data_IF_456667225102
#
_entry.id   IF_456667225102
#
_cell.length_a   1.000
_cell.length_b   1.000
_cell.length_c   1.000
_cell.angle_alpha   90.00
_cell.angle_beta   90.00
_cell.angle_gamma   90.00
#
_symmetry.space_group_name_H-M   'P 1'
#
loop_
_entity.id
_entity.type
_entity.pdbx_description
1 polymer ?
#
# COMPACT_ATOMS: atom_id res chain seq x y z
N UNK A 1 -29.39 15.40 7.29
CA UNK A 1 -28.53 14.17 8.13
C UNK A 1 -27.24 15.22 7.78
N UNK A 2 -26.57 15.64 9.04
CA UNK A 2 -25.06 16.07 8.85
C UNK A 2 -24.64 14.37 9.15
N UNK A 3 -23.20 14.51 8.22
CA UNK A 3 -22.84 13.00 7.91
C UNK A 3 -21.17 13.53 9.49
N UNK A 4 -21.02 13.30 10.91
CA UNK A 4 -20.25 13.12 11.51
C UNK A 4 -19.22 11.97 10.94
N UNK A 5 -17.86 12.74 10.17
CA UNK A 5 -16.80 12.47 10.00
C UNK A 5 -15.76 12.67 10.84
N UNK A 6 -15.32 11.64 11.94
CA UNK A 6 -14.34 11.26 12.86
C UNK A 6 -13.14 10.60 12.25
N UNK A 7 -12.15 11.62 12.26
CA UNK A 7 -11.15 11.06 11.59
C UNK A 7 -10.31 10.36 12.29
N UNK A 8 -10.36 8.94 13.03
CA UNK A 8 -8.92 8.03 14.17
C UNK A 8 -8.00 8.29 12.92
N UNK A 9 -6.92 7.69 13.79
CA UNK A 9 -5.62 7.85 13.17
C UNK A 9 -5.65 6.73 12.03
N UNK A 10 -4.78 6.94 11.08
CA UNK A 10 -4.11 6.05 10.18
C UNK A 10 -5.03 6.17 8.88
N UNK A 11 -5.94 7.25 8.56
CA UNK A 11 -6.83 7.45 7.80
C UNK A 11 -8.28 6.78 7.76
N UNK A 12 -8.48 5.73 8.77
CA UNK A 12 -9.71 5.12 9.16
C UNK A 12 -10.94 6.23 9.63
N UNK A 13 -11.97 6.13 8.71
CA UNK A 13 -12.92 6.72 9.05
C UNK A 13 -14.27 6.27 9.21
N UNK A 14 -15.71 6.66 10.07
CA UNK A 14 -16.63 6.08 10.34
C UNK A 14 -17.84 6.96 9.06
N UNK A 15 -19.17 6.12 8.17
CA UNK A 15 -19.28 6.52 7.62
C UNK A 15 -20.71 5.71 7.67
N UNK A 16 -21.87 6.69 7.03
CA UNK A 16 -23.26 6.22 7.00
C UNK A 16 -23.30 6.20 5.69
N UNK A 17 -23.86 4.88 4.92
CA UNK A 17 -24.85 5.03 3.73
C UNK A 17 -25.28 3.76 3.68
N UNK A 18 -26.54 4.40 3.26
CA UNK A 18 -27.97 4.00 2.81
C UNK A 18 -28.75 3.01 4.25
N UNK A 19 -28.42 3.89 5.02
CA UNK A 19 -28.83 3.37 6.59
C UNK A 19 -27.69 2.09 7.11
N UNK A 20 -26.71 1.71 6.82
CA UNK A 20 -25.95 0.90 7.35
C UNK A 20 -24.68 2.22 7.80
N UNK A 21 -23.56 1.79 9.16
CA UNK A 21 -22.48 2.05 9.65
C UNK A 21 -21.49 1.31 8.93
N UNK A 22 -20.58 1.94 8.46
CA UNK A 22 -19.26 1.39 7.46
C UNK A 22 -18.00 1.80 8.48
N UNK A 23 -16.81 1.24 8.57
CA UNK A 23 -15.60 1.25 9.10
C UNK A 23 -14.88 1.54 7.14
N UNK A 24 -14.29 2.48 7.03
CA UNK A 24 -14.09 2.94 5.59
C UNK A 24 -12.34 2.95 6.22
N UNK A 25 -11.50 2.31 4.95
CA UNK A 25 -9.85 1.84 5.53
C UNK A 25 -9.38 2.23 4.29
N UNK A 26 -8.03 2.87 4.05
CA UNK A 26 -7.26 2.92 3.12
C UNK A 26 -6.66 1.56 2.48
N UNK A 27 -6.60 0.89 1.86
CA UNK A 27 -5.91 -0.28 1.13
C UNK A 27 -4.61 0.00 -0.13
N UNK A 28 -3.97 -0.68 -0.66
CA UNK A 28 -3.23 -0.93 -1.73
C UNK A 28 -3.26 -2.82 -1.63
N UNK A 29 -3.75 -2.81 -3.04
CA UNK A 29 -4.43 -4.01 -3.35
C UNK A 29 -3.73 -4.80 -4.38
N UNK A 30 -2.79 -4.44 -5.09
CA UNK A 30 -1.57 -4.95 -6.31
C UNK A 30 -1.11 -3.39 -6.68
N UNK A 31 0.46 -3.86 -6.97
CA UNK A 31 1.92 -3.84 -7.68
C UNK A 31 2.18 -4.49 -8.59
N UNK A 32 3.44 -3.77 -9.33
CA UNK A 32 3.69 -5.07 -10.20
C UNK A 32 5.00 -5.72 -9.55
N UNK A 33 4.24 -7.00 -9.48
CA UNK A 33 5.38 -7.91 -9.18
C UNK A 33 5.37 -9.67 -9.58
N UNK A 34 6.13 -10.53 -9.22
CA UNK A 34 5.58 -11.62 -9.38
C UNK A 34 4.85 -12.23 -8.00
N UNK A 35 3.83 -12.98 -8.01
CA UNK A 35 3.11 -13.46 -7.15
C UNK A 35 3.23 -14.56 -6.66
N UNK A 36 2.93 -15.53 -6.03
CA UNK A 36 3.43 -17.32 -6.04
C UNK A 36 1.63 -17.40 -6.38
N UNK A 37 0.91 -18.08 -7.69
CA UNK A 37 -0.09 -18.37 -8.50
C UNK A 37 0.03 -20.22 -8.01
N UNK A 38 -1.33 -20.56 -7.91
CA UNK A 38 -1.54 -21.91 -7.79
C UNK A 38 -1.01 -22.77 -8.82
N UNK A 39 -0.58 -22.45 -10.07
CA UNK A 39 0.29 -23.08 -10.98
C UNK A 39 1.83 -22.70 -11.16
N UNK A 40 1.89 -21.67 -10.12
CA UNK A 40 3.89 -21.48 -9.88
C UNK A 40 3.72 -20.17 -9.83
N UNK A 41 4.93 -19.25 -9.91
CA UNK A 41 5.29 -18.04 -9.87
C UNK A 41 5.01 -17.21 -10.70
N UNK A 42 3.68 -16.51 -11.02
CA UNK A 42 3.20 -15.51 -12.23
C UNK A 42 3.44 -14.14 -12.07
N UNK A 43 3.78 -13.52 -12.98
CA UNK A 43 4.16 -11.88 -13.38
C UNK A 43 3.03 -11.35 -13.35
N UNK A 44 2.45 -10.42 -12.47
CA UNK A 44 1.67 -9.31 -12.57
C UNK A 44 1.94 -8.13 -13.10
N UNK A 45 2.21 -7.92 -14.65
CA UNK A 45 2.73 -6.52 -15.15
C UNK A 45 1.92 -5.27 -14.77
N UNK A 46 1.86 -4.44 -14.79
CA UNK A 46 1.45 -3.32 -13.56
C UNK A 46 0.57 -2.66 -15.34
N UNK A 47 0.19 -3.01 -16.25
CA UNK A 47 -0.58 -2.46 -17.63
C UNK A 47 -1.48 -3.32 -17.34
N UNK A 48 -1.62 -4.57 -16.69
CA UNK A 48 -2.89 -5.10 -16.52
C UNK A 48 -3.70 -5.15 -15.46
N UNK A 49 -2.84 -4.68 -14.26
CA UNK A 49 -3.24 -3.81 -12.73
C UNK A 49 -4.35 -2.56 -13.25
N UNK A 50 -3.67 -1.42 -14.44
CA UNK A 50 -4.25 -0.17 -14.60
C UNK A 50 -5.48 -0.78 -15.39
N UNK A 51 -5.53 -1.85 -16.12
CA UNK A 51 -6.60 -2.06 -17.21
C UNK A 51 -7.56 -2.28 -16.15
N UNK A 52 -7.62 -3.05 -15.45
CA UNK A 52 -8.63 -3.86 -14.60
C UNK A 52 -9.09 -3.05 -13.16
N UNK A 53 -8.03 -1.94 -13.13
CA UNK A 53 -8.59 -0.66 -11.46
C UNK A 53 -9.97 -0.32 -11.44
N UNK A 54 -10.35 -0.09 -12.42
CA UNK A 54 -12.27 0.20 -11.79
C UNK A 54 -12.58 -0.97 -11.74
N UNK A 55 -12.43 -2.42 -11.99
CA UNK A 55 -13.38 -3.33 -11.96
C UNK A 55 -13.28 -4.10 -10.44
N UNK A 56 -12.26 -3.58 -9.59
CA UNK A 56 -11.93 -3.22 -8.23
C UNK A 56 -13.28 -2.65 -7.39
N UNK A 57 -14.02 -2.17 -7.88
CA UNK A 57 -14.89 -1.12 -7.16
C UNK A 57 -16.34 -2.04 -7.19
N UNK A 58 -16.75 -2.45 -6.07
CA UNK A 58 -17.93 -3.25 -5.83
C UNK A 58 -17.39 -4.80 -5.60
N UNK A 59 -16.39 -5.13 -6.08
CA UNK A 59 -15.93 -6.45 -5.20
C UNK A 59 -16.57 -6.67 -3.82
N UNK A 60 -16.89 -7.46 -3.28
CA UNK A 60 -16.74 -7.96 -2.04
C UNK A 60 -15.90 -8.00 -1.45
N UNK A 61 -15.08 -7.55 -0.10
CA UNK A 61 -14.33 -7.72 1.06
C UNK A 61 -14.85 -8.65 1.71
N UNK A 62 -14.03 -10.03 2.04
CA UNK A 62 -14.38 -11.14 3.04
C UNK A 62 -13.18 -10.94 4.19
N UNK A 63 -13.82 -12.03 4.81
CA UNK A 63 -13.13 -12.63 6.22
C UNK A 63 -12.24 -13.74 5.57
N UNK A 64 -10.97 -13.33 4.94
CA UNK A 64 -10.22 -15.05 4.44
C UNK A 64 -11.14 -15.05 3.50
N UNK A 65 -10.03 -15.83 2.49
CA UNK A 65 -10.48 -16.15 0.92
C UNK A 65 -11.83 -17.14 1.22
N UNK A 66 -12.99 -17.14 0.15
CA UNK A 66 -14.15 -17.67 0.50
C UNK A 66 -13.68 -19.40 0.09
N UNK A 67 -14.20 -20.51 0.88
CA UNK A 67 -14.09 -21.60 0.53
C UNK A 67 -15.14 -22.85 0.45
N UNK A 68 -15.22 -24.03 0.30
CA UNK A 68 -16.43 -24.71 0.07
C UNK A 68 -15.81 -26.20 0.14
N UNK A 69 -16.04 -27.16 0.96
CA UNK A 69 -15.61 -28.13 1.69
C UNK A 69 -14.46 -27.61 1.76
N UNK A 70 -14.13 -26.82 2.36
CA UNK A 70 -12.24 -26.87 2.27
C UNK A 70 -11.37 -26.13 1.18
N UNK A 71 -12.03 -26.42 0.16
CA UNK A 71 -11.38 -26.16 -1.08
C UNK A 71 -11.69 -24.22 -1.35
N UNK A 72 -10.59 -23.59 -1.69
CA UNK A 72 -10.76 -22.31 -2.60
C UNK A 72 -12.01 -22.09 -3.52
N UNK A 73 -12.75 -21.29 -3.72
CA UNK A 73 -13.70 -20.98 -4.46
C UNK A 73 -13.91 -19.52 -4.65
N UNK A 74 -14.53 -19.24 -6.34
CA UNK A 74 -14.79 -17.91 -6.33
C UNK A 74 -15.86 -17.57 -5.18
N UNK A 75 -15.81 -16.13 -5.10
CA UNK A 75 -16.84 -15.62 -4.35
C UNK A 75 -18.22 -15.43 -4.70
N UNK A 76 -18.67 -15.48 -6.26
CA UNK A 76 -20.07 -15.96 -6.62
C UNK A 76 -20.38 -17.54 -6.20
N UNK A 77 -19.48 -18.41 -5.60
CA UNK A 77 -20.27 -19.84 -5.00
C UNK A 77 -20.33 -19.48 -3.87
N UNK A 78 -19.54 -18.85 -3.17
CA UNK A 78 -19.93 -18.92 -1.36
C UNK A 78 -20.34 -17.48 -1.03
N UNK A 79 -21.85 -17.36 -1.17
CA UNK A 79 -22.24 -15.28 -1.67
C UNK A 79 -22.39 -14.45 -0.29
N UNK A 80 -21.70 -15.41 0.74
CA UNK A 80 -22.51 -14.31 2.09
C UNK A 80 -21.90 -14.38 3.27
N UNK A 81 -21.23 -15.96 3.62
CA UNK A 81 -21.02 -15.89 5.47
C UNK A 81 -19.81 -15.42 6.00
N UNK A 82 -18.96 -14.73 5.15
CA UNK A 82 -17.40 -14.17 5.64
C UNK A 82 -17.70 -12.81 4.81
N UNK A 83 -18.60 -12.40 3.93
CA UNK A 83 -18.30 -10.92 3.97
C UNK A 83 -18.46 -10.07 4.78
N UNK A 84 -17.66 -8.87 4.62
CA UNK A 84 -17.42 -8.32 5.45
C UNK A 84 -17.74 -6.90 4.95
N UNK A 85 -17.73 -6.81 3.62
CA UNK A 85 -18.39 -5.14 3.22
C UNK A 85 -17.57 -5.20 1.91
N UNK A 86 -17.31 -4.25 0.96
CA UNK A 86 -16.77 -3.83 -0.32
C UNK A 86 -16.02 -3.16 -0.45
N UNK A 87 -15.34 -2.86 -1.76
CA UNK A 87 -14.23 -2.48 -2.35
C UNK A 87 -15.07 -1.10 -2.69
N UNK A 88 -14.36 0.27 -2.63
CA UNK A 88 -14.72 1.45 -3.34
C UNK A 88 -13.99 2.34 -4.02
N UNK A 89 -13.66 3.06 -4.83
CA UNK A 89 -12.54 3.84 -4.91
C UNK A 89 -11.63 3.75 -5.41
N UNK A 90 -11.68 2.56 -6.47
CA UNK A 90 -10.16 1.88 -6.41
C UNK A 90 -9.58 2.70 -7.50
N UNK A 91 -8.75 2.78 -7.61
CA UNK A 91 -7.72 3.78 -8.03
C UNK A 91 -6.07 3.29 -8.32
N UNK A 92 -5.32 3.77 -9.61
CA UNK A 92 -3.78 3.77 -9.43
C UNK A 92 -3.39 5.31 -8.34
N UNK A 93 -2.43 4.86 -8.16
CA UNK A 93 -1.44 6.15 -7.27
C UNK A 93 -0.22 5.43 -7.44
N UNK A 94 0.80 6.11 -8.25
CA UNK A 94 2.14 5.61 -8.52
C UNK A 94 1.81 4.17 -9.81
N UNK A 95 2.63 3.32 -9.50
CA UNK A 95 2.64 1.94 -9.76
C UNK A 95 2.02 0.84 -8.77
N UNK A 96 0.47 1.90 -7.88
CA UNK A 96 0.05 0.90 -6.99
C UNK A 96 -1.39 0.63 -7.19
N UNK A 97 -1.85 -0.14 -7.52
CA UNK A 97 -3.77 -0.39 -7.21
C UNK A 97 -4.35 -0.21 -6.00
N UNK A 98 -4.55 1.49 -5.84
CA UNK A 98 -5.36 1.43 -4.27
C UNK A 98 -6.91 1.68 -4.38
N UNK A 99 -7.23 1.46 -3.06
CA UNK A 99 -9.14 1.50 -3.06
C UNK A 99 -9.11 1.51 -1.44
N UNK A 100 -10.60 2.03 -1.13
CA UNK A 100 -11.35 1.77 0.47
C UNK A 100 -11.69 0.69 0.55
N UNK A 101 -11.40 -0.08 1.40
CA UNK A 101 -12.20 -1.17 2.41
C UNK A 101 -13.32 -0.32 2.85
N UNK A 102 -14.81 -0.80 2.86
CA UNK A 102 -15.78 -0.37 3.02
C UNK A 102 -16.49 -1.65 4.07
N UNK A 103 -16.10 -1.72 5.33
CA UNK A 103 -16.72 -2.77 6.39
C UNK A 103 -17.79 -2.36 7.05
N UNK A 104 -18.82 -3.08 6.81
CA UNK A 104 -20.31 -3.34 7.57
C UNK A 104 -19.68 -3.21 9.20
N UNK A 105 -19.98 -2.02 10.16
CA UNK A 105 -19.29 -2.33 11.50
C UNK A 105 -19.92 -3.01 12.38
N UNK A 106 -21.59 -3.62 11.84
CA UNK A 106 -22.05 -4.24 13.03
C UNK A 106 -21.48 -5.80 12.49
N UNK A 107 -21.36 -6.34 11.14
CA UNK A 107 -20.88 -7.51 10.42
C UNK A 107 -19.40 -7.80 11.16
N UNK A 108 -18.81 -6.71 10.75
CA UNK A 108 -17.45 -6.89 10.94
C UNK A 108 -16.92 -7.03 11.98
N UNK A 109 -17.58 -6.42 13.35
CA UNK A 109 -17.58 -6.68 14.57
C UNK A 109 -17.96 -8.11 15.11
N UNK A 110 -19.33 -8.70 14.59
CA UNK A 110 -19.81 -9.94 14.84
C UNK A 110 -18.77 -11.06 14.43
N UNK A 111 -18.58 -11.17 13.39
CA UNK A 111 -17.40 -12.22 12.73
C UNK A 111 -15.92 -12.18 12.51
N UNK A 112 -15.54 -10.53 13.30
CA UNK A 112 -14.13 -10.37 13.10
C UNK A 112 -14.33 -9.31 13.96
N UNK A 113 -14.10 -9.60 15.70
CA UNK A 113 -14.00 -8.90 16.20
C UNK A 113 -12.81 -8.27 16.78
N UNK A 114 -11.41 -9.36 16.66
CA UNK A 114 -10.11 -8.77 16.59
C UNK A 114 -9.87 -8.48 15.63
N UNK A 115 -10.20 -8.08 14.38
CA UNK A 115 -9.90 -7.82 12.93
C UNK A 115 -10.22 -6.29 13.54
N UNK A 116 -11.86 -6.47 13.39
CA UNK A 116 -12.41 -4.77 13.90
C UNK A 116 -11.58 -4.02 14.92
N UNK A 117 -11.41 -4.55 16.08
CA UNK A 117 -10.39 -3.59 16.83
C UNK A 117 -8.92 -3.31 16.16
N UNK A 118 -8.29 -4.38 15.77
CA UNK A 118 -7.05 -3.79 15.49
C UNK A 118 -7.51 -2.40 14.11
N UNK A 119 -8.42 -2.68 12.83
CA UNK A 119 -8.37 -1.57 12.11
C UNK A 119 -8.59 -0.52 12.91
N UNK A 120 -9.19 -0.63 13.44
CA UNK A 120 -9.76 0.73 14.26
C UNK A 120 -8.47 1.41 15.39
N UNK A 121 -7.41 0.71 15.87
CA UNK A 121 -6.58 0.92 16.54
C UNK A 121 -5.02 0.94 15.32
N UNK A 122 -5.60 1.00 13.90
CA UNK A 122 -4.28 1.81 12.97
C UNK A 122 -3.49 0.63 12.74
N UNK A 123 -4.21 -0.89 12.97
CA UNK A 123 -3.13 -1.86 12.50
C UNK A 123 -3.04 -2.44 10.86
N UNK A 124 -2.29 -2.25 10.41
CA UNK A 124 -1.56 -2.80 9.21
C UNK A 124 -2.06 -4.18 8.91
N UNK A 125 -3.65 -5.07 7.85
CA UNK A 125 -3.86 -5.93 7.92
C UNK A 125 -3.17 -6.33 6.28
N UNK A 126 -3.09 -7.89 6.46
CA UNK A 126 -2.38 -8.73 5.49
C UNK A 126 -3.93 -8.70 4.63
N UNK A 127 -3.53 -8.94 2.70
CA UNK A 127 -4.67 -8.73 2.53
C UNK A 127 -4.15 -9.76 0.94
N UNK A 128 -4.83 -10.49 0.34
CA UNK A 128 -5.07 -11.13 -0.68
C UNK A 128 -6.43 -10.97 -2.22
N UNK A 129 -6.20 -10.33 -2.93
CA UNK A 129 -7.33 -10.97 -4.10
C UNK A 129 -7.28 -12.41 -4.86
N UNK A 130 -8.67 -12.32 -4.65
CA UNK A 130 -9.22 -13.36 -5.72
C UNK A 130 -9.49 -12.92 -7.16
N UNK A 131 -8.74 -13.33 -8.58
CA UNK A 131 -9.17 -12.91 -9.61
C UNK A 131 -9.09 -14.01 -10.31
N UNK A 132 -9.81 -14.00 -11.52
CA UNK A 132 -9.66 -14.90 -12.61
C UNK A 132 -8.46 -14.03 -13.49
N UNK A 133 -7.51 -14.80 -14.35
CA UNK A 133 -6.49 -14.39 -15.18
C UNK A 133 -6.13 -15.61 -16.37
N UNK A 134 -6.00 -15.07 -17.46
CA UNK A 134 -5.38 -16.08 -18.78
C UNK A 134 -3.87 -15.95 -18.34
N UNK A 135 -3.25 -16.69 -18.62
CA UNK A 135 -1.72 -16.90 -17.86
C UNK A 135 -1.27 -17.34 -19.25
N UNK A 136 -0.34 -16.12 -19.75
CA UNK A 136 0.84 -16.47 -21.29
C UNK A 136 1.96 -17.08 -20.85
N UNK A 137 2.41 -18.13 -21.38
CA UNK A 137 3.89 -18.31 -21.06
C UNK A 137 4.73 -17.29 -21.30
N UNK A 138 5.79 -17.40 -19.98
CA UNK A 138 7.14 -16.33 -20.45
C UNK A 138 7.99 -17.05 -21.23
N UNK A 139 9.00 -15.92 -21.78
CA UNK A 139 10.02 -16.69 -22.28
C UNK A 139 11.02 -17.68 -21.31
N UNK A 140 12.29 -18.22 -21.42
CA UNK A 140 12.78 -18.70 -20.92
C UNK A 140 13.65 -18.26 -20.30
N UNK A 141 13.85 -18.38 -18.44
CA UNK A 141 14.35 -17.56 -17.71
C UNK A 141 14.05 -16.16 -17.67
N UNK A 142 12.64 -15.61 -17.63
CA UNK A 142 11.95 -14.64 -17.71
C UNK A 142 12.49 -14.25 -15.99
N UNK A 143 12.75 -12.90 -15.61
CA UNK A 143 12.65 -12.46 -14.58
C UNK A 143 11.93 -11.26 -14.32
N UNK A 144 11.67 -10.75 -12.96
CA UNK A 144 11.50 -9.49 -12.37
C UNK A 144 11.86 -9.07 -11.15
N UNK A 145 12.49 -8.11 -10.73
CA UNK A 145 13.30 -8.10 -9.59
C UNK A 145 14.19 -9.02 -9.02
N UNK A 146 14.94 -9.71 -9.62
CA UNK A 146 15.56 -10.63 -9.49
C UNK A 146 14.53 -12.21 -9.00
N UNK A 147 13.33 -12.42 -9.37
CA UNK A 147 12.34 -13.19 -9.10
C UNK A 147 11.94 -13.91 -10.37
N UNK A 148 12.54 -15.17 -10.80
CA UNK A 148 12.09 -16.07 -11.96
C UNK A 148 10.72 -16.24 -12.11
N UNK A 149 9.75 -16.15 -13.23
CA UNK A 149 8.38 -16.71 -13.24
C UNK A 149 8.34 -17.44 -14.25
N UNK A 150 6.89 -18.60 -14.69
CA UNK A 150 6.81 -19.35 -16.19
C UNK A 150 5.52 -18.50 -16.51
N UNK A 151 4.95 -18.02 -16.25
CA UNK A 151 3.87 -17.51 -16.96
C UNK A 151 3.57 -15.93 -16.86
N UNK A 152 2.72 -15.28 -17.70
CA UNK A 152 2.17 -13.39 -17.53
C UNK A 152 0.99 -13.63 -16.90
N UNK A 153 0.46 -12.87 -16.21
CA UNK A 153 -0.70 -12.84 -15.74
C UNK A 153 -1.74 -12.10 -16.97
N UNK A 154 -2.68 -12.42 -17.02
CA UNK A 154 -3.22 -11.37 -18.26
C UNK A 154 -4.70 -11.47 -17.96
N UNK A 155 -5.61 -10.12 -18.49
CA UNK A 155 -6.82 -10.24 -18.87
C UNK A 155 -7.55 -10.54 -17.28
N UNK A 156 -7.00 -9.97 -16.29
CA UNK A 156 -7.73 -9.76 -14.92
C UNK A 156 -8.98 -9.67 -14.46
N UNK A 157 -9.68 -10.67 -14.05
CA UNK A 157 -11.27 -10.32 -13.64
C UNK A 157 -11.20 -10.07 -12.45
N UNK A 158 -11.27 -9.70 -11.93
CA UNK A 158 -12.10 -9.19 -9.78
C UNK A 158 -12.69 -10.03 -9.83
N UNK A 159 -11.85 -10.81 -8.90
CA UNK A 159 -13.84 -11.15 -8.05
C UNK A 159 -14.05 -11.26 -6.35
N UNK A 160 -12.95 -11.30 -5.81
CA UNK A 160 -13.27 -10.36 -4.05
C UNK A 160 -11.83 -9.91 -3.59
N UNK A 161 -11.50 -9.39 -2.50
CA UNK A 161 -10.28 -9.16 -1.59
C UNK A 161 -10.56 -9.91 -0.28
N UNK A 162 -9.63 -10.55 0.39
CA UNK A 162 -9.82 -11.25 1.42
C UNK A 162 -9.03 -10.53 2.36
N UNK A 163 -9.52 -9.93 3.48
CA UNK A 163 -9.00 -9.54 5.11
C UNK A 163 -8.34 -11.18 5.16
N UNK A 164 -6.63 -11.13 5.72
CA UNK A 164 -6.39 -12.38 5.84
C UNK A 164 -5.44 -12.10 7.51
N UNK A 165 -6.51 -13.06 8.04
CA UNK A 165 -6.04 -12.77 9.98
C UNK A 165 -4.93 -13.84 10.54
N UNK A 166 -4.42 -14.73 9.66
CA UNK A 166 -3.66 -16.09 10.00
C UNK A 166 -2.66 -16.18 9.26
N UNK A 167 -2.57 -15.37 7.73
CA UNK A 167 -1.78 -15.98 6.80
C UNK A 167 -0.91 -14.42 5.93
N UNK A 168 0.12 -14.57 5.50
CA UNK A 168 0.64 -13.55 4.82
C UNK A 168 -0.18 -13.30 3.75
N UNK A 169 0.35 -12.13 2.60
CA UNK A 169 -0.69 -11.98 1.50
C UNK A 169 0.52 -12.47 0.35
N UNK A 170 -0.01 -12.65 -0.87
CA UNK A 170 0.64 -13.13 -2.14
C UNK A 170 1.41 -12.08 -2.38
N UNK A 171 0.68 -10.09 -2.27
CA UNK A 171 1.31 -9.47 -2.26
C UNK A 171 1.31 -9.12 -0.49
N UNK A 172 2.16 -8.95 0.16
CA UNK A 172 2.04 -8.74 1.90
C UNK A 172 2.09 -7.00 2.27
N UNK A 173 1.69 -6.82 3.20
CA UNK A 173 2.43 -5.78 4.00
C UNK A 173 3.43 -5.52 3.92
N UNK A 174 4.83 -6.11 4.29
CA UNK A 174 6.42 -5.63 3.81
C UNK A 174 6.43 -5.74 2.23
N UNK A 175 5.40 -5.89 1.48
CA UNK A 175 5.98 -5.59 0.33
C UNK A 175 4.75 -4.64 -0.31
N UNK A 176 4.22 -4.00 0.40
CA UNK A 176 3.77 -2.55 0.40
C UNK A 176 2.17 -2.96 -0.12
N UNK A 177 1.82 -4.34 -0.06
CA UNK A 177 0.26 -3.93 0.04
C UNK A 177 -0.47 -4.33 1.30
N UNK A 178 -1.53 -4.09 1.23
CA UNK A 178 -2.83 -4.25 2.85
C UNK A 178 -3.36 -3.30 3.03
N UNK A 179 -4.42 -3.65 3.90
CA UNK A 179 -5.34 -2.57 4.54
C UNK A 179 -4.62 -1.76 5.31
N UNK A 180 -4.52 -0.32 5.39
CA UNK A 180 -3.86 0.92 5.91
C UNK A 180 -2.41 0.52 5.87
N UNK A 181 -2.04 0.43 4.85
CA UNK A 181 -0.88 0.11 3.60
C UNK A 181 -0.90 1.65 2.59
N UNK A 182 -0.84 2.72 2.95
CA UNK A 182 -1.42 3.90 2.49
C UNK A 182 0.06 4.02 1.18
N UNK A 183 -0.25 4.03 -0.26
CA UNK A 183 0.63 4.76 -1.20
C UNK A 183 0.84 5.86 -1.06
N UNK A 184 0.25 7.31 -0.32
CA UNK A 184 0.23 8.34 -0.26
C UNK A 184 1.08 8.82 0.95
N UNK A 185 1.20 8.04 1.72
CA UNK A 185 1.94 7.82 3.05
C UNK A 185 3.64 8.26 2.87
N UNK A 186 4.20 7.47 1.13
CA UNK A 186 5.30 7.57 0.38
C UNK A 186 5.52 8.80 0.10
N UNK A 187 4.75 9.45 -0.04
CA UNK A 187 5.30 10.61 -0.60
C UNK A 187 5.70 11.89 0.31
N UNK A 188 5.47 11.51 1.73
CA UNK A 188 6.58 12.25 2.53
C UNK A 188 7.15 12.25 3.36
N UNK A 189 7.59 10.54 2.63
CA UNK A 189 9.17 10.38 3.40
C UNK A 189 10.10 10.39 2.92
N UNK A 190 10.14 11.39 1.95
CA UNK A 190 10.89 11.93 1.26
C UNK A 190 12.09 13.01 2.64
N UNK A 191 13.32 12.62 2.81
CA UNK A 191 14.39 13.23 3.68
C UNK A 191 14.22 12.57 4.88
N UNK A 192 14.60 11.70 5.34
CA UNK A 192 15.87 11.37 6.49
C UNK A 192 17.15 10.81 5.83
N UNK A 193 18.04 11.34 5.40
CA UNK A 193 19.16 10.57 4.62
C UNK A 193 19.79 10.01 5.98
N UNK A 194 20.15 8.52 5.30
CA UNK A 194 21.07 7.73 5.62
C UNK A 194 22.14 7.80 4.57
N UNK A 195 23.92 8.44 4.80
CA UNK A 195 23.95 8.71 3.86
C UNK A 195 25.15 7.21 3.62
N UNK A 196 25.06 6.89 2.15
CA UNK A 196 26.54 6.06 1.80
C UNK A 196 25.37 5.57 0.27
N UNK A 197 26.10 5.62 -1.19
CA UNK A 197 26.26 5.54 -1.99
C UNK A 197 24.81 5.12 -2.93
N UNK A 198 24.91 5.44 -4.43
CA UNK A 198 25.76 5.71 -5.03
C UNK A 198 25.03 5.65 -6.67
N UNK A 199 24.77 6.59 -7.59
CA UNK A 199 24.32 6.36 -8.64
C UNK A 199 23.26 6.04 -8.88
N UNK A 200 22.86 6.63 -9.91
CA UNK A 200 22.63 7.72 -11.16
C UNK A 200 21.15 8.03 -11.61
N UNK A 201 20.78 9.27 -11.15
CA UNK A 201 19.53 10.08 -11.99
C UNK A 201 20.18 11.51 -12.90
N UNK A 202 20.25 11.35 -14.50
CA UNK A 202 20.66 12.19 -15.14
C UNK A 202 19.47 13.40 -15.18
N UNK A 203 19.78 14.49 -14.53
CA UNK A 203 18.62 15.61 -14.59
C UNK A 203 19.25 16.56 -15.52
N UNK A 204 18.94 16.32 -16.86
CA UNK A 204 18.79 17.53 -17.52
C UNK A 204 18.39 18.58 -17.44
N UNK A 205 19.66 19.69 -17.00
CA UNK A 205 19.06 21.09 -16.51
C UNK A 205 18.30 21.68 -17.31
N UNK A 206 17.69 22.52 -16.81
CA UNK A 206 16.37 23.90 -16.72
C UNK A 206 17.47 24.88 -16.36
N UNK A 207 18.14 25.52 -17.45
CA UNK A 207 19.01 26.66 -17.22
C UNK A 207 18.18 27.67 -16.05
N UNK A 208 18.66 28.59 -15.05
CA UNK A 208 18.00 29.88 -15.14
C UNK A 208 19.55 30.62 -14.55
N UNK A 209 19.50 31.97 -14.68
CA UNK A 209 20.88 32.40 -14.93
C UNK A 209 20.62 33.39 -13.48
N UNK A 210 21.82 33.04 -12.72
CA UNK A 210 22.55 33.60 -11.97
C UNK A 210 22.83 35.12 -12.17
N UNK A 211 22.42 36.03 -12.32
CA UNK A 211 22.59 37.74 -11.44
C UNK A 211 23.50 37.54 -9.92
N UNK A 212 25.25 37.57 -10.73
CA UNK A 212 25.81 38.24 -9.19
C UNK A 212 25.60 39.83 -9.20
N UNK A 213 25.18 40.37 -7.76
CA UNK A 213 26.03 41.66 -7.49
C UNK A 213 25.99 41.42 -6.15
N UNK A 214 27.82 42.20 -6.17
CA UNK A 214 28.20 42.09 -4.78
C UNK A 214 28.37 43.50 -3.94
N UNK A 215 28.09 43.33 -2.63
CA UNK A 215 28.55 44.27 -2.38
C UNK A 215 28.63 43.81 -0.53
N UNK A 216 29.77 43.93 -0.01
CA UNK A 216 30.64 44.22 0.61
C UNK A 216 30.45 44.79 2.36
N UNK A 217 30.63 44.19 3.21
CA UNK A 217 31.43 44.50 4.53
C UNK A 217 30.80 45.74 5.47
N UNK A 218 30.28 45.65 6.18
CA UNK A 218 30.60 46.74 7.63
C UNK A 218 30.89 45.60 8.83
N UNK A 219 31.95 45.14 9.50
CA UNK A 219 32.32 44.62 10.90
C UNK A 219 31.50 45.82 12.17
N UNK A 220 31.33 45.56 12.94
CA UNK A 220 31.77 45.60 14.03
C UNK A 220 31.16 44.78 15.44
N UNK A 221 32.36 43.93 15.89
CA UNK A 221 32.85 43.96 17.42
C UNK A 221 31.91 42.96 18.51
N UNK A 222 31.80 41.87 18.93
CA UNK A 222 32.57 42.37 20.08
C UNK A 222 32.94 40.38 20.33
N UNK A 223 34.14 40.26 20.94
CA UNK A 223 34.98 39.22 21.40
C UNK A 223 34.88 38.35 22.50
N UNK A 224 34.56 36.94 22.52
CA UNK A 224 33.88 36.33 23.99
C UNK A 224 34.83 35.98 24.34
N UNK A 225 34.11 35.63 26.14
CA UNK A 225 34.99 35.64 27.75
C UNK A 225 35.75 33.97 27.42
N UNK A 226 37.11 34.29 27.57
CA UNK A 226 38.50 32.63 27.61
C UNK A 226 37.91 32.01 28.58
N UNK A 227 38.20 30.82 29.31
CA UNK A 227 38.31 30.13 30.56
C UNK A 227 39.67 29.75 29.95
N UNK A 228 40.67 29.60 30.62
CA UNK A 228 41.97 29.12 31.17
C UNK A 228 41.69 27.69 31.50
N UNK A 229 42.76 26.72 30.17
CA UNK A 229 42.94 25.28 31.08
C UNK A 229 44.51 25.06 31.45
N UNK A 230 45.30 25.13 31.98
CA UNK A 230 46.62 24.73 32.41
C UNK A 230 46.81 23.48 32.55
N UNK A 231 47.85 22.88 31.97
CA UNK A 231 48.69 21.39 32.64
C UNK A 231 48.00 20.07 32.17
N UNK A 232 49.31 19.65 31.56
CA UNK A 232 51.08 19.66 31.50
C UNK A 232 51.82 18.70 30.42
N UNK A 233 52.29 18.25 29.68
CA UNK A 233 53.42 17.57 29.56
C UNK A 233 52.87 16.10 29.10
N UNK A 234 53.27 16.04 27.79
CA UNK A 234 54.87 15.25 27.29
C UNK A 234 55.42 14.62 28.41
N UNK A 235 55.37 13.05 27.95
CA UNK A 235 55.99 12.16 26.56
C UNK A 235 55.32 10.93 26.35
#
# INVERSE_FOLDING_TARGET
MENLVVNLTAGVRRETRGGVEYLVAPMTLLRERVLDGSSGPLFYPIDEIRRSTLEWSGCPVTLNHPTRNGKPVLYAEDNDAMTLGFIDNSKMIGNRLTAQAWLDVERTQRLAPELFAGIEAGRPVELSTGLATTNEPAQEFAEFDGVRFSHIARDYKPDHLALLTDRKGACSVADGCGLLVNAEAEKHFGVFGVPGQGGYLEAEMAGKEVQKDKEVQKEKNFAPFGLPQEYLSEE
#
